data_IF_253785117422
#
_entry.id   IF_253785117422
#
_cell.length_a   1.000
_cell.length_b   1.000
_cell.length_c   1.000
_cell.angle_alpha   90.00
_cell.angle_beta   90.00
_cell.angle_gamma   90.00
#
_symmetry.space_group_name_H-M   'P 1'
#
loop_
_entity.id
_entity.type
_entity.pdbx_description
1 polymer ?
#
# COMPACT_ATOMS: atom_id res chain seq x y z
N UNK A 1 7.85 29.42 -6.87
CA UNK A 1 8.15 30.00 -8.48
C UNK A 1 9.01 29.16 -8.97
N UNK A 2 8.63 27.90 -10.10
CA UNK A 2 9.90 27.02 -10.16
C UNK A 2 9.70 27.41 -11.89
N UNK A 3 10.89 27.98 -12.13
CA UNK A 3 12.11 28.28 -12.75
C UNK A 3 12.47 26.50 -13.41
N UNK A 4 12.63 25.92 -14.33
CA UNK A 4 13.26 24.65 -14.74
C UNK A 4 14.29 24.94 -16.05
N UNK A 5 15.13 25.29 -16.44
CA UNK A 5 15.91 25.78 -17.28
C UNK A 5 16.70 24.04 -17.68
N UNK A 6 16.53 23.60 -18.91
CA UNK A 6 17.43 22.18 -19.70
C UNK A 6 17.21 22.92 -21.12
N UNK A 7 18.65 22.59 -21.04
CA UNK A 7 19.12 22.95 -22.83
C UNK A 7 19.99 22.11 -23.66
N UNK A 8 19.64 21.78 -24.29
CA UNK A 8 20.18 20.30 -25.39
C UNK A 8 19.77 21.11 -26.46
N UNK A 9 20.85 20.98 -27.26
CA UNK A 9 21.04 21.77 -28.69
C UNK A 9 21.10 19.92 -29.53
N UNK A 10 20.23 19.59 -30.40
CA UNK A 10 20.23 18.87 -31.33
C UNK A 10 19.49 19.41 -32.80
N UNK A 11 20.52 19.19 -33.87
CA UNK A 11 20.12 20.05 -35.25
C UNK A 11 19.04 18.78 -35.65
N UNK A 12 18.01 20.09 -36.55
CA UNK A 12 17.84 19.86 -37.93
C UNK A 12 16.83 18.75 -38.17
N UNK A 13 15.40 18.76 -38.37
CA UNK A 13 14.75 18.05 -39.13
C UNK A 13 13.10 19.30 -38.89
N UNK A 14 12.83 19.49 -39.76
CA UNK A 14 11.34 20.59 -39.83
C UNK A 14 10.39 19.33 -39.95
N UNK A 15 9.41 18.77 -39.21
CA UNK A 15 8.16 18.27 -39.19
C UNK A 15 7.44 19.29 -38.15
N UNK A 16 6.79 20.28 -38.76
CA UNK A 16 6.01 20.73 -37.88
C UNK A 16 4.38 19.61 -37.85
N UNK A 17 4.13 18.82 -36.99
CA UNK A 17 3.21 18.53 -35.62
C UNK A 17 2.73 19.58 -34.76
N UNK A 18 2.15 20.48 -35.08
CA UNK A 18 1.40 21.50 -34.16
C UNK A 18 0.44 20.37 -33.84
N UNK A 19 0.44 19.25 -33.13
CA UNK A 19 -0.88 18.88 -32.41
C UNK A 19 -0.58 19.55 -30.86
N UNK A 20 -0.86 20.22 -29.85
CA UNK A 20 -1.16 20.34 -29.04
C UNK A 20 -2.37 19.49 -28.21
N UNK A 21 -1.94 18.12 -28.17
CA UNK A 21 -2.67 17.23 -27.48
C UNK A 21 -2.22 17.79 -25.95
N UNK A 22 -3.19 18.79 -25.29
CA UNK A 22 -3.11 19.01 -24.17
C UNK A 22 -2.90 17.54 -23.18
N UNK A 23 -2.07 17.39 -22.65
CA UNK A 23 -1.76 16.71 -21.52
C UNK A 23 -3.16 16.78 -20.53
N UNK A 24 -4.12 16.32 -20.59
CA UNK A 24 -5.29 15.97 -19.67
C UNK A 24 -4.95 15.59 -18.85
N UNK A 25 -4.31 15.98 -17.51
CA UNK A 25 -3.98 15.93 -16.22
C UNK A 25 -5.63 14.66 -15.99
N UNK A 26 -5.67 13.89 -16.53
CA UNK A 26 -6.64 12.75 -16.47
C UNK A 26 -6.75 12.83 -14.34
N UNK A 27 -7.48 13.68 -14.03
CA UNK A 27 -8.16 14.09 -12.66
C UNK A 27 -8.81 13.00 -11.86
N UNK A 28 -7.72 11.75 -11.48
CA UNK A 28 -7.96 10.98 -10.52
C UNK A 28 -8.88 11.28 -9.74
N UNK A 29 -10.15 10.54 -10.02
CA UNK A 29 -11.24 10.89 -9.02
C UNK A 29 -11.14 10.53 -7.69
N UNK A 30 -10.26 11.44 -7.32
CA UNK A 30 -10.20 11.20 -5.36
C UNK A 30 -11.86 11.15 -4.94
N UNK A 31 -12.07 10.00 -4.40
CA UNK A 31 -13.13 10.20 -4.21
C UNK A 31 -12.94 10.94 -2.75
N UNK A 32 -14.20 11.95 -2.22
CA UNK A 32 -14.58 12.62 -1.52
C UNK A 32 -14.27 12.11 -0.31
N UNK A 33 -13.21 11.89 0.35
CA UNK A 33 -12.98 10.83 1.67
C UNK A 33 -13.01 12.06 3.02
N UNK A 34 -14.29 12.14 3.22
CA UNK A 34 -13.52 13.33 4.65
C UNK A 34 -12.84 12.96 5.63
N UNK A 35 -11.62 13.85 5.17
CA UNK A 35 -10.25 13.46 6.39
C UNK A 35 -11.51 14.13 7.60
N UNK A 36 -10.04 13.59 8.74
CA UNK A 36 -10.20 14.02 10.55
C UNK A 36 -8.45 13.76 10.81
N UNK A 37 -8.55 14.48 12.07
CA UNK A 37 -7.01 14.62 12.28
C UNK A 37 -7.41 13.60 13.04
N UNK A 38 -6.26 12.51 13.23
CA UNK A 38 -5.82 11.76 14.33
C UNK A 38 -6.56 11.93 16.11
N UNK A 39 -6.89 13.24 16.62
CA UNK A 39 -7.43 13.23 17.43
C UNK A 39 -8.76 12.82 17.50
N UNK A 40 -9.01 13.61 16.84
CA UNK A 40 -10.98 13.36 16.19
C UNK A 40 -11.49 12.15 15.91
N UNK A 41 -10.06 11.26 15.38
CA UNK A 41 -10.39 9.84 15.09
C UNK A 41 -10.62 8.91 16.23
N UNK A 42 -9.01 9.06 16.90
CA UNK A 42 -9.02 8.36 18.42
C UNK A 42 -10.01 8.57 19.18
N UNK A 43 -10.74 9.96 19.53
CA UNK A 43 -12.18 10.18 20.28
C UNK A 43 -12.97 9.17 19.96
N UNK A 44 -13.59 9.02 18.60
CA UNK A 44 -14.42 8.40 18.14
C UNK A 44 -14.63 6.73 18.41
N UNK A 45 -12.93 6.74 18.11
CA UNK A 45 -12.58 5.11 18.22
C UNK A 45 -12.78 4.89 19.80
N UNK A 46 -12.42 5.48 20.81
CA UNK A 46 -12.65 5.44 22.00
C UNK A 46 -14.16 5.45 22.62
N UNK A 47 -15.24 6.18 22.08
CA UNK A 47 -16.41 6.36 22.58
C UNK A 47 -17.28 4.95 21.47
N UNK A 48 -16.53 4.50 20.34
CA UNK A 48 -16.88 3.56 19.82
C UNK A 48 -16.79 1.94 20.67
N UNK A 49 -15.68 1.67 21.37
CA UNK A 49 -15.01 1.47 21.72
C UNK A 49 -15.53 1.01 23.81
N UNK A 50 -15.58 2.29 23.91
CA UNK A 50 -16.92 2.17 25.33
C UNK A 50 -17.87 1.50 25.18
N UNK A 51 -18.29 0.97 24.34
CA UNK A 51 -20.07 0.55 24.04
C UNK A 51 -19.59 -1.03 23.67
N UNK A 52 -18.40 -1.53 23.66
CA UNK A 52 -18.26 -2.99 23.82
C UNK A 52 -18.16 -3.74 24.95
N UNK A 53 -18.79 -4.63 24.79
CA UNK A 53 -18.44 -5.73 25.55
C UNK A 53 -16.78 -6.30 25.52
N UNK A 54 -16.05 -7.28 26.69
CA UNK A 54 -14.81 -7.68 26.48
C UNK A 54 -15.00 -8.61 25.59
N UNK A 55 -15.69 -9.66 24.86
CA UNK A 55 -15.63 -10.50 24.44
C UNK A 55 -15.38 -9.62 22.92
N UNK A 56 -16.23 -8.63 22.59
CA UNK A 56 -16.22 -8.04 21.35
C UNK A 56 -14.95 -7.34 21.07
N UNK A 57 -14.41 -6.61 22.34
CA UNK A 57 -12.84 -6.20 22.42
C UNK A 57 -12.01 -7.16 21.95
N UNK A 58 -11.95 -8.56 22.60
CA UNK A 58 -11.07 -9.52 22.41
C UNK A 58 -11.08 -9.31 20.57
N UNK A 59 -12.48 -9.80 19.69
CA UNK A 59 -12.40 -10.46 18.39
C UNK A 59 -11.90 -9.12 17.90
N UNK A 60 -12.59 -8.15 18.04
CA UNK A 60 -11.85 -6.52 17.02
C UNK A 60 -10.21 -7.08 17.24
N UNK A 61 -9.42 -7.71 17.66
CA UNK A 61 -7.89 -7.80 18.06
C UNK A 61 -7.64 -8.90 17.48
N UNK A 62 -8.73 -10.04 17.06
CA UNK A 62 -8.40 -11.02 16.34
C UNK A 62 -8.87 -11.60 14.67
N UNK A 63 -7.98 -12.20 13.77
CA UNK A 63 -8.40 -12.35 12.60
C UNK A 63 -9.43 -13.90 12.66
N UNK A 64 -10.21 -13.54 11.98
CA UNK A 64 -11.21 -14.40 11.51
C UNK A 64 -11.41 -15.43 10.13
N UNK A 65 -11.97 -16.27 9.69
CA UNK A 65 -11.37 -16.80 8.36
C UNK A 65 -13.02 -15.91 7.48
N UNK A 66 -12.43 -16.06 6.45
CA UNK A 66 -13.27 -14.66 5.67
C UNK A 66 -13.11 -15.18 4.09
N UNK A 67 -13.93 -13.99 3.03
CA UNK A 67 -13.58 -14.51 1.33
C UNK A 67 -12.14 -13.45 1.45
N UNK A 68 -12.12 -12.41 2.88
CA UNK A 68 -10.61 -11.44 2.67
C UNK A 68 -9.50 -12.23 3.20
N UNK A 69 -8.07 -12.00 2.56
CA UNK A 69 -6.80 -12.49 3.11
C UNK A 69 -6.89 -12.16 4.73
N UNK A 70 -7.61 -11.58 5.55
CA UNK A 70 -7.42 -11.15 6.50
C UNK A 70 -8.90 -10.72 7.31
N UNK A 71 -9.72 -10.59 8.17
CA UNK A 71 -11.18 -10.36 8.94
C UNK A 71 -11.13 -10.26 9.80
N UNK A 72 -11.40 -8.84 10.59
CA UNK A 72 -12.52 -8.58 11.70
C UNK A 72 -13.75 -8.78 11.63
N UNK A 73 -14.22 -9.44 12.73
CA UNK A 73 -16.11 -9.74 13.05
C UNK A 73 -16.56 -8.74 13.32
N UNK A 74 -17.68 -8.46 12.52
CA UNK A 74 -18.92 -7.21 12.68
C UNK A 74 -18.85 -7.38 14.37
N UNK A 75 -19.76 -6.03 14.35
CA UNK A 75 -20.16 -6.02 15.87
C UNK A 75 -21.70 -5.35 15.85
N UNK A 76 -22.80 -6.15 15.52
CA UNK A 76 -24.21 -5.79 14.95
C UNK A 76 -24.49 -5.14 15.60
N UNK A 77 -24.78 -4.64 16.91
CA UNK A 77 -25.65 -3.82 17.85
C UNK A 77 -25.02 -2.83 17.83
N UNK A 78 -23.85 -2.49 17.29
CA UNK A 78 -22.98 -1.13 17.09
C UNK A 78 -22.91 -0.33 15.93
N UNK A 79 -23.39 -1.32 15.32
CA UNK A 79 -23.86 -1.34 13.31
C UNK A 79 -22.33 -1.20 12.73
N UNK A 80 -21.16 -1.67 13.11
CA UNK A 80 -20.32 -2.78 12.32
C UNK A 80 -20.08 -3.64 11.63
N UNK A 81 -19.89 -3.76 10.60
CA UNK A 81 -19.74 -4.61 9.74
C UNK A 81 -18.63 -5.81 9.71
N UNK A 82 -17.84 -5.24 10.17
CA UNK A 82 -16.51 -5.56 10.63
C UNK A 82 -15.11 -5.04 9.30
N UNK A 83 -13.94 -5.39 9.55
CA UNK A 83 -12.67 -4.95 8.72
C UNK A 83 -12.32 -6.23 7.57
N UNK A 84 -12.31 -6.04 6.24
CA UNK A 84 -11.75 -6.62 5.59
C UNK A 84 -10.15 -6.32 5.07
N UNK A 85 -9.36 -7.22 5.30
CA UNK A 85 -8.26 -7.13 5.27
C UNK A 85 -7.55 -8.15 3.36
N UNK A 86 -6.64 -7.52 2.75
CA UNK A 86 -6.76 -8.13 1.17
C UNK A 86 -5.16 -7.73 0.78
N UNK A 87 -4.67 -8.63 0.32
CA UNK A 87 -3.31 -8.33 -0.45
C UNK A 87 -4.17 -7.84 -1.68
N UNK A 88 -2.86 -6.93 -2.24
CA UNK A 88 -1.57 -6.94 -2.17
C UNK A 88 -0.60 -5.58 -2.84
N UNK A 89 0.11 -5.27 -2.54
CA UNK A 89 0.86 -4.13 -3.24
C UNK A 89 1.05 -3.98 -4.52
N UNK A 90 0.04 -4.52 -5.60
CA UNK A 90 0.41 -4.63 -6.75
C UNK A 90 -1.14 -4.65 -7.39
N UNK A 91 -2.38 -4.49 -6.31
CA UNK A 91 -3.53 -4.71 -6.76
C UNK A 91 -3.90 -5.55 -6.04
N UNK A 92 -5.25 -5.92 -6.04
CA UNK A 92 -5.98 -6.57 -5.38
C UNK A 92 -5.74 -7.98 -5.54
N UNK A 93 -5.29 -8.78 -4.97
CA UNK A 93 -4.67 -10.22 -5.01
C UNK A 93 -5.28 -11.60 -4.79
N UNK A 94 -5.09 -12.92 -4.69
CA UNK A 94 -6.07 -13.51 -3.82
C UNK A 94 -6.87 -14.01 -5.10
N UNK A 95 -6.63 -13.70 -6.14
CA UNK A 95 -7.88 -14.54 -7.19
C UNK A 95 -9.10 -13.71 -7.37
N UNK A 96 -9.00 -12.66 -6.39
CA UNK A 96 -10.03 -11.54 -7.14
C UNK A 96 -10.14 -11.46 -8.16
N UNK A 97 -11.28 -11.30 -9.09
CA UNK A 97 -11.79 -11.33 -10.29
C UNK A 97 -11.97 -9.96 -10.69
N UNK A 98 -11.83 -9.48 -11.77
CA UNK A 98 -12.47 -8.24 -12.62
C UNK A 98 -11.37 -7.21 -11.54
N UNK A 99 -9.69 -7.43 -11.30
CA UNK A 99 -8.80 -6.45 -10.85
C UNK A 99 -7.76 -6.46 -11.94
N UNK A 100 -7.16 -5.20 -12.05
CA UNK A 100 -5.92 -5.37 -12.74
C UNK A 100 -4.66 -5.68 -12.26
N UNK A 101 -3.78 -6.20 -12.69
CA UNK A 101 -2.51 -6.60 -12.16
C UNK A 101 -1.55 -5.87 -12.24
N UNK A 102 -1.04 -4.27 -11.71
CA UNK A 102 0.13 -3.66 -12.10
C UNK A 102 1.32 -4.04 -11.52
N UNK A 103 2.24 -3.58 -12.55
CA UNK A 103 3.53 -3.92 -12.60
C UNK A 103 3.94 -3.94 -10.84
N UNK A 104 4.93 -4.67 -10.34
CA UNK A 104 5.01 -4.85 -9.34
C UNK A 104 6.23 -3.23 -8.70
N UNK A 105 6.24 -3.46 -7.47
CA UNK A 105 7.32 -2.10 -6.83
C UNK A 105 8.63 -1.72 -7.36
N UNK A 106 9.47 -2.56 -7.81
CA UNK A 106 10.69 -2.52 -8.00
C UNK A 106 10.78 -1.49 -9.82
N UNK A 107 10.10 -2.07 -10.41
CA UNK A 107 9.50 -1.78 -12.11
C UNK A 107 8.76 0.08 -11.61
N UNK A 108 8.14 0.36 -10.80
CA UNK A 108 7.31 1.48 -11.11
C UNK A 108 8.50 2.15 -10.05
N UNK A 109 9.39 1.56 -9.35
CA UNK A 109 10.58 2.08 -8.67
C UNK A 109 11.32 2.68 -9.71
N UNK A 110 12.05 1.98 -10.62
CA UNK A 110 12.34 2.36 -11.69
C UNK A 110 12.41 3.03 -12.58
N UNK A 111 11.27 4.09 -12.29
CA UNK A 111 10.49 5.15 -13.38
C UNK A 111 11.26 6.56 -12.67
N UNK A 112 11.55 6.33 -11.39
CA UNK A 112 12.09 7.53 -11.07
C UNK A 112 11.02 8.79 -10.78
N UNK A 113 9.67 8.51 -11.39
CA UNK A 113 8.46 9.33 -10.96
C UNK A 113 7.79 9.48 -10.40
N UNK A 114 7.56 10.05 -9.49
CA UNK A 114 7.03 10.22 -8.31
C UNK A 114 5.28 10.40 -8.49
N UNK A 115 5.18 11.30 -9.68
CA UNK A 115 3.89 11.51 -10.41
C UNK A 115 3.03 10.07 -10.69
N UNK A 116 3.68 9.33 -11.55
CA UNK A 116 3.47 8.10 -11.74
C UNK A 116 2.88 6.98 -10.57
N UNK A 117 3.87 6.74 -9.56
CA UNK A 117 4.22 6.64 -8.41
C UNK A 117 2.45 6.45 -7.84
N UNK A 118 2.52 7.82 -7.69
CA UNK A 118 0.73 8.21 -6.75
C UNK A 118 -0.05 7.56 -7.18
N UNK A 119 -0.12 7.95 -8.88
CA UNK A 119 -1.11 7.59 -9.87
C UNK A 119 -1.50 6.14 -9.54
N UNK A 120 -0.42 5.51 -9.80
CA UNK A 120 -0.63 3.97 -9.74
C UNK A 120 -0.94 3.41 -8.66
N UNK A 121 -0.50 4.41 -7.07
CA UNK A 121 -1.24 3.74 -5.71
C UNK A 121 -2.93 4.23 -5.92
N UNK A 122 -3.33 5.65 -6.34
CA UNK A 122 -4.46 5.73 -6.13
C UNK A 122 -5.36 4.68 -7.00
N UNK A 123 -4.64 4.79 -8.56
CA UNK A 123 -5.84 3.50 -9.03
C UNK A 123 -5.91 1.76 -8.31
N UNK A 124 -4.68 1.35 -7.35
CA UNK A 124 -5.04 0.79 -7.27
C UNK A 124 -5.47 0.80 -5.71
N UNK A 125 -5.87 2.10 -5.33
CA UNK A 125 -6.59 1.97 -3.95
C UNK A 125 -8.27 1.99 -4.32
N UNK A 126 -8.16 2.58 -5.60
CA UNK A 126 -9.39 3.08 -6.16
C UNK A 126 -10.02 1.09 -6.22
N UNK A 127 -9.36 0.23 -6.69
CA UNK A 127 -9.90 -1.42 -6.91
C UNK A 127 -10.21 -1.80 -5.29
N UNK A 128 -8.94 -1.26 -4.21
CA UNK A 128 -9.32 -1.93 -3.30
C UNK A 128 -10.63 -1.53 -2.34
N UNK A 129 -10.70 -0.02 -2.97
CA UNK A 129 -12.66 0.60 -2.17
C UNK A 129 -13.82 -0.05 -2.96
N UNK A 130 -13.37 -0.01 -4.55
CA UNK A 130 -14.58 -0.92 -5.72
C UNK A 130 -14.65 -2.45 -4.95
N UNK A 131 -13.61 -3.05 -4.09
CA UNK A 131 -14.32 -4.51 -3.88
C UNK A 131 -14.78 -4.35 -2.19
N UNK A 132 -15.01 -3.54 -1.38
CA UNK A 132 -15.00 -3.27 -0.28
C UNK A 132 -14.17 -3.41 0.94
N UNK A 133 -12.77 -3.60 0.65
CA UNK A 133 -11.77 -3.64 1.37
C UNK A 133 -11.35 -2.29 2.20
N UNK A 134 -10.96 -2.96 3.47
CA UNK A 134 -10.48 -1.61 4.88
C UNK A 134 -9.34 -1.02 4.62
N UNK A 135 -8.54 -2.71 4.33
CA UNK A 135 -6.87 -2.38 4.89
C UNK A 135 -6.75 -2.82 3.69
N UNK A 136 -5.64 -2.63 3.13
CA UNK A 136 -4.71 -2.81 1.77
C UNK A 136 -3.57 -3.57 1.94
N UNK A 137 -3.02 -4.63 2.20
CA UNK A 137 -1.89 -4.96 2.16
C UNK A 137 -0.47 -4.61 2.09
N UNK A 138 -0.55 -3.31 1.92
CA UNK A 138 1.14 -3.01 1.19
C UNK A 138 0.79 -1.18 1.74
N UNK A 139 2.52 -0.92 1.26
CA UNK A 139 3.46 -1.71 0.32
C UNK A 139 4.19 -2.01 1.09
N UNK A 140 5.11 -3.06 0.31
CA UNK A 140 6.36 -3.80 0.84
C UNK A 140 7.20 -2.67 0.82
N UNK A 141 8.27 -2.61 2.14
CA UNK A 141 9.34 -1.45 2.47
C UNK A 141 10.25 -2.24 2.78
N UNK A 142 10.46 -3.81 2.85
CA UNK A 142 11.92 -3.96 2.91
C UNK A 142 13.05 -3.72 1.99
N UNK A 143 13.96 -3.49 2.49
CA UNK A 143 15.61 -3.46 2.12
C UNK A 143 16.19 -4.14 1.25
N UNK A 144 16.57 -4.31 -0.03
CA UNK A 144 17.16 -5.59 -0.90
C UNK A 144 18.12 -5.79 -0.37
N UNK A 145 18.44 -6.09 0.35
CA UNK A 145 20.22 -6.81 1.17
C UNK A 145 20.61 -7.58 0.18
N UNK A 146 19.75 -8.68 -0.03
CA UNK A 146 19.92 -9.93 -0.76
C UNK A 146 18.95 -9.92 -2.31
N UNK A 147 20.32 -9.75 -3.35
CA UNK A 147 19.50 -9.58 -4.77
C UNK A 147 18.50 -11.10 -5.11
N UNK A 148 19.21 -12.02 -4.15
CA UNK A 148 18.51 -13.58 -4.19
C UNK A 148 16.96 -13.32 -3.34
N UNK A 149 16.75 -12.46 -2.90
CA UNK A 149 15.51 -12.17 -2.21
C UNK A 149 14.22 -12.38 -3.11
N UNK A 150 13.32 -13.64 -2.66
CA UNK A 150 11.92 -14.06 -3.66
C UNK A 150 11.37 -12.97 -3.78
N UNK A 151 10.93 -11.89 -3.04
CA UNK A 151 10.07 -11.11 -2.62
C UNK A 151 10.74 -9.39 -2.99
N UNK A 152 12.36 -8.63 -3.08
CA UNK A 152 12.01 -7.57 -3.83
C UNK A 152 11.92 -6.88 -4.83
N UNK A 153 11.10 -8.07 -5.51
CA UNK A 153 10.07 -7.15 -6.67
C UNK A 153 8.84 -6.39 -6.00
N UNK A 154 8.05 -6.89 -5.12
CA UNK A 154 7.30 -6.35 -4.41
C UNK A 154 7.44 -4.75 -3.83
N UNK A 155 8.78 -4.79 -3.41
CA UNK A 155 9.34 -3.36 -2.91
C UNK A 155 10.56 -2.13 -3.62
N UNK A 156 11.15 -1.73 -3.40
CA UNK A 156 11.39 -0.26 -4.22
C UNK A 156 13.17 -0.33 -4.44
N UNK A 157 13.37 -1.14 -4.07
CA UNK A 157 14.74 -1.62 -4.17
C UNK A 157 15.90 -1.17 -2.77
N UNK A 158 16.83 -1.16 -3.16
CA UNK A 158 18.34 -1.27 -1.79
C UNK A 158 18.22 0.16 -0.98
N UNK A 159 18.19 1.48 -1.86
CA UNK A 159 18.39 2.57 -1.28
C UNK A 159 17.47 3.11 -0.93
N UNK A 160 17.41 3.51 0.66
CA UNK A 160 16.60 3.76 2.01
C UNK A 160 15.72 5.16 1.52
N UNK A 161 16.54 6.08 0.73
CA UNK A 161 15.96 7.10 0.08
C UNK A 161 14.69 6.99 -0.49
N UNK A 162 15.06 6.24 -1.74
CA UNK A 162 13.91 6.14 -3.02
C UNK A 162 12.93 5.28 -2.35
N UNK A 163 13.27 4.20 -1.25
CA UNK A 163 12.13 3.42 -0.84
C UNK A 163 11.18 3.77 0.02
N UNK A 164 12.01 5.16 0.73
CA UNK A 164 10.90 6.34 1.65
C UNK A 164 9.95 6.83 0.70
N UNK A 165 10.89 7.86 -0.66
CA UNK A 165 9.44 8.66 -1.32
C UNK A 165 8.78 7.50 -1.68
N UNK A 166 8.89 6.37 -2.23
CA UNK A 166 8.37 5.75 -3.15
C UNK A 166 6.79 5.33 -2.20
N UNK A 167 7.01 4.65 -0.80
CA UNK A 167 6.22 4.18 0.05
C UNK A 167 5.27 5.72 0.55
N UNK A 168 6.25 6.48 0.79
CA UNK A 168 4.89 7.98 1.27
C UNK A 168 3.82 8.46 -0.07
N UNK A 169 4.11 8.11 -1.11
CA UNK A 169 3.72 8.02 -2.78
C UNK A 169 2.75 6.91 -2.87
N UNK A 170 2.80 5.72 -2.31
CA UNK A 170 2.31 4.90 -2.17
C UNK A 170 0.95 4.79 -1.17
N UNK A 171 1.17 5.06 -0.17
CA UNK A 171 0.82 5.43 1.58
C UNK A 171 -0.35 6.70 0.86
N UNK A 172 0.01 7.71 0.36
CA UNK A 172 -0.85 8.81 -0.14
C UNK A 172 -1.48 8.97 -1.09
N UNK A 173 -1.01 7.93 -1.72
CA UNK A 173 -2.28 7.34 -3.38
C UNK A 173 -3.55 6.60 -2.83
N UNK A 174 -3.11 5.67 -1.99
CA UNK A 174 -3.77 4.61 -1.04
C UNK A 174 -4.89 5.07 -0.58
N UNK A 175 -4.73 6.16 0.60
CA UNK A 175 -5.27 6.52 1.85
C UNK A 175 -6.59 7.87 0.97
N UNK A 176 -5.69 8.34 0.15
CA UNK A 176 -6.58 9.26 -0.56
C UNK A 176 -7.95 8.71 -1.04
N UNK A 177 -7.92 7.55 -1.37
CA UNK A 177 -9.15 6.59 -2.20
C UNK A 177 -9.88 5.77 -0.83
N UNK A 178 -9.86 6.27 0.38
CA UNK A 178 -10.46 6.03 1.67
C UNK A 178 -10.29 4.68 2.23
N UNK A 179 -9.00 3.87 2.11
CA UNK A 179 -8.32 2.51 1.77
C UNK A 179 -6.88 2.68 2.90
N UNK A 180 -7.19 1.71 4.18
CA UNK A 180 -5.84 2.08 4.98
C UNK A 180 -4.43 1.50 4.37
N UNK A 181 -3.64 2.01 4.32
CA UNK A 181 -2.32 1.46 4.33
C UNK A 181 -1.47 0.58 5.11
N UNK A 182 -1.02 -0.50 5.06
CA UNK A 182 -0.69 -1.11 5.64
C UNK A 182 1.04 -1.61 5.94
N UNK A 183 1.85 -0.79 5.98
CA UNK A 183 3.55 -1.15 5.72
C UNK A 183 3.87 -2.09 5.91
N UNK A 184 4.69 -2.82 5.46
CA UNK A 184 5.29 -4.06 5.48
C UNK A 184 6.40 -4.59 5.05
N UNK A 185 7.16 -5.01 5.61
CA UNK A 185 7.26 -6.09 6.82
C UNK A 185 8.24 -5.47 7.55
N UNK A 186 7.66 -4.82 8.72
CA UNK A 186 8.30 -4.79 9.98
C UNK A 186 9.31 -5.76 10.75
N UNK A 187 10.30 -5.61 10.68
CA UNK A 187 11.86 -5.23 9.88
C UNK A 187 12.64 -6.47 9.29
N UNK A 188 13.40 -6.32 8.71
CA UNK A 188 15.05 -6.95 8.83
C UNK A 188 14.11 -8.36 7.73
N UNK A 189 13.41 -8.32 7.47
CA UNK A 189 12.67 -9.74 6.69
C UNK A 189 13.80 -10.27 5.11
N UNK A 190 15.04 -9.51 5.05
CA UNK A 190 15.52 -9.68 3.79
C UNK A 190 16.19 -11.33 3.16
N UNK A 191 15.28 -12.13 3.60
CA UNK A 191 15.50 -13.23 2.84
C UNK A 191 14.14 -14.27 3.48
N UNK A 192 13.72 -14.80 2.09
CA UNK A 192 12.47 -15.73 2.24
C UNK A 192 13.13 -17.02 2.91
N UNK A 193 14.14 -17.39 2.93
CA UNK A 193 14.68 -19.26 3.09
C UNK A 193 15.10 -18.76 4.59
N UNK A 194 14.10 -20.05 5.27
CA UNK A 194 13.81 -19.83 6.94
C UNK A 194 13.18 -18.51 6.82
N UNK A 195 12.72 -17.52 6.95
CA UNK A 195 12.32 -16.71 7.66
C UNK A 195 11.41 -16.67 8.94
N UNK A 196 10.92 -17.77 8.72
CA UNK A 196 10.29 -17.99 9.95
C UNK A 196 10.47 -19.35 11.24
N UNK A 197 12.26 -19.46 10.97
CA UNK A 197 12.95 -20.75 11.78
C UNK A 197 14.05 -19.11 12.90
N UNK A 198 13.80 -18.96 13.82
CA UNK A 198 14.80 -18.41 14.91
C UNK A 198 15.73 -19.20 14.95
N UNK A 199 17.14 -19.23 15.26
CA UNK A 199 18.22 -20.25 15.36
C UNK A 199 18.10 -20.39 17.21
N UNK A 200 17.48 -19.52 17.65
CA UNK A 200 17.07 -20.35 19.51
C UNK A 200 15.98 -20.64 19.95
N UNK A 201 15.07 -20.10 19.23
CA UNK A 201 13.57 -20.58 19.52
C UNK A 201 12.86 -21.58 18.50
N UNK A 202 13.56 -21.97 17.51
CA UNK A 202 12.88 -23.24 16.04
C UNK A 202 12.06 -22.21 15.63
N UNK A 203 11.08 -23.09 14.92
CA UNK A 203 9.87 -22.72 13.80
C UNK A 203 9.14 -21.67 15.03
N UNK A 204 8.95 -20.37 14.26
CA UNK A 204 8.01 -19.40 15.17
C UNK A 204 6.81 -19.00 13.72
N UNK A 205 5.52 -19.17 14.67
CA UNK A 205 4.38 -18.81 13.38
C UNK A 205 4.20 -17.26 12.95
N UNK A 206 5.13 -16.44 13.32
CA UNK A 206 5.45 -15.64 12.35
C UNK A 206 7.18 -15.09 12.03
N UNK A 207 7.01 -13.86 11.34
CA UNK A 207 8.66 -13.67 10.95
C UNK A 207 9.71 -13.64 11.71
N UNK A 208 10.92 -14.08 11.61
CA UNK A 208 11.79 -14.24 12.28
C UNK A 208 13.05 -13.48 11.63
N UNK A 209 13.00 -12.18 12.46
CA UNK A 209 13.74 -11.47 11.96
C UNK A 209 15.11 -11.22 12.34
N UNK A 210 16.27 -12.02 11.43
CA UNK A 210 17.76 -12.20 12.18
C UNK A 210 18.26 -10.92 11.63
N UNK A 211 18.06 -10.02 12.54
CA UNK A 211 19.21 -8.75 12.75
C UNK A 211 20.26 -9.14 14.44
N UNK A 212 21.18 -9.95 13.95
CA UNK A 212 22.32 -9.89 14.75
C UNK A 212 23.46 -9.86 14.01
#
# INVERSE_FOLDING_TARGET
MYEKAVFIVILGACFSFTNSASIQTQSYKIINVATRTWDEAIALAKDFAAQMTLEEKCNMTAGVSSHCAGFVSPVSHLNFGGLCFQDSPSGVGDGVQFSTAFIGGIQIAATWDRDLFYQRAAAIGQEFRGKGVHFALGPMMNIDRNALHGRNWEGFGADPYLSGENSYYYVQGLQDQGVVATAKHYICNEQESNRTYHPKIGPSQGYSCLCN
#
